data_IF_896940656080
#
_entry.id   IF_896940656080
#
_cell.length_a   1.000
_cell.length_b   1.000
_cell.length_c   1.000
_cell.angle_alpha   90.00
_cell.angle_beta   90.00
_cell.angle_gamma   90.00
#
_symmetry.space_group_name_H-M   'P 1'
#
loop_
_entity.id
_entity.type
_entity.pdbx_description
1 polymer ?
#
# COMPACT_ATOMS: atom_id res chain seq x y z
N UNK A 1 47.84 45.51 -7.96
CA UNK A 1 46.44 45.52 -8.99
C UNK A 1 45.84 43.87 -9.23
N UNK A 2 45.20 43.56 -8.00
CA UNK A 2 45.10 41.97 -8.02
C UNK A 2 43.97 41.78 -8.55
N UNK A 3 44.30 40.81 -10.18
CA UNK A 3 43.08 40.47 -10.72
C UNK A 3 42.78 38.99 -10.21
N UNK A 4 41.88 38.96 -9.23
CA UNK A 4 41.68 38.05 -8.63
C UNK A 4 40.44 37.08 -10.33
N UNK A 5 41.10 36.27 -10.75
CA UNK A 5 40.71 35.47 -11.61
C UNK A 5 39.46 34.54 -11.33
N UNK A 6 38.13 35.11 -11.33
CA UNK A 6 36.80 34.44 -10.37
C UNK A 6 36.62 33.06 -11.29
N UNK A 7 36.87 32.07 -10.86
CA UNK A 7 36.97 30.38 -11.59
C UNK A 7 35.54 30.33 -11.87
N UNK A 8 35.06 30.74 -12.80
CA UNK A 8 33.80 30.34 -13.38
C UNK A 8 33.30 28.79 -13.05
N UNK A 9 32.92 28.67 -12.26
CA UNK A 9 32.19 27.58 -11.73
C UNK A 9 31.41 26.99 -13.38
N UNK A 10 32.02 25.62 -14.09
CA UNK A 10 31.32 25.34 -15.06
C UNK A 10 30.17 24.59 -14.70
N UNK A 11 28.74 24.96 -14.96
CA UNK A 11 27.65 24.66 -14.57
C UNK A 11 27.33 23.04 -15.04
N UNK A 12 27.51 21.79 -14.17
CA UNK A 12 28.00 20.25 -14.40
C UNK A 12 26.44 20.57 -15.26
N UNK A 13 26.40 19.86 -16.92
CA UNK A 13 25.52 19.73 -17.50
C UNK A 13 25.67 18.36 -17.34
N UNK A 14 24.57 18.32 -16.41
CA UNK A 14 23.81 16.19 -16.55
C UNK A 14 23.40 16.10 -18.23
N UNK A 15 23.89 15.01 -18.50
CA UNK A 15 23.19 14.51 -19.57
C UNK A 15 21.39 14.11 -19.52
N UNK A 16 20.96 14.45 -20.53
CA UNK A 16 19.20 15.03 -20.65
C UNK A 16 18.85 12.80 -20.68
N UNK A 17 19.68 12.31 -20.82
CA UNK A 17 19.34 11.12 -20.58
C UNK A 17 18.84 10.35 -18.63
N UNK A 18 19.65 11.07 -18.24
CA UNK A 18 19.86 10.69 -17.25
C UNK A 18 18.79 10.98 -16.02
N UNK A 19 18.13 12.15 -16.80
CA UNK A 19 16.67 13.02 -15.83
C UNK A 19 15.64 11.38 -16.91
N UNK A 20 16.14 11.03 -17.49
CA UNK A 20 15.11 10.34 -18.71
C UNK A 20 15.13 8.70 -17.25
N UNK A 21 15.65 8.47 -16.44
CA UNK A 21 16.04 7.25 -15.26
C UNK A 21 15.04 7.66 -14.04
N UNK A 22 15.14 8.98 -13.81
CA UNK A 22 14.38 9.27 -12.59
C UNK A 22 13.45 9.03 -12.60
N UNK A 23 11.75 8.94 -13.73
CA UNK A 23 10.72 8.35 -13.35
C UNK A 23 11.22 6.88 -12.77
N UNK A 24 11.63 6.29 -13.64
CA UNK A 24 12.18 4.24 -13.17
C UNK A 24 13.01 4.83 -11.76
N UNK A 25 13.93 5.42 -11.52
CA UNK A 25 14.01 5.43 -9.73
C UNK A 25 12.94 5.55 -9.03
N UNK A 26 12.06 6.70 -9.19
CA UNK A 26 11.04 6.95 -8.04
C UNK A 26 9.89 5.55 -8.04
N UNK A 27 9.62 5.23 -9.47
CA UNK A 27 8.90 3.50 -9.68
C UNK A 27 9.66 2.51 -8.35
N UNK A 28 10.97 2.63 -8.66
CA UNK A 28 11.63 1.48 -8.04
C UNK A 28 11.69 1.70 -6.22
N UNK A 29 11.79 3.08 -6.40
CA UNK A 29 11.47 3.16 -4.96
C UNK A 29 10.13 3.23 -4.53
N UNK A 30 9.28 3.84 -5.01
CA UNK A 30 7.40 3.53 -4.66
C UNK A 30 7.40 1.90 -4.53
N UNK A 31 7.97 1.19 -5.44
CA UNK A 31 7.64 -0.25 -5.10
C UNK A 31 8.42 -0.98 -3.78
N UNK A 32 9.46 -0.53 -3.54
CA UNK A 32 10.21 -1.18 -2.61
C UNK A 32 9.96 -0.18 -1.55
N UNK A 33 9.35 0.27 -1.33
CA UNK A 33 8.05 1.15 0.40
C UNK A 33 7.06 0.32 0.23
N UNK A 34 6.61 0.02 -0.81
CA UNK A 34 5.27 -0.69 -0.51
C UNK A 34 5.70 -2.10 -0.11
N UNK A 35 7.07 -2.75 -0.30
CA UNK A 35 7.15 -4.23 -0.35
C UNK A 35 7.28 -4.54 1.32
N UNK A 36 8.25 -2.93 2.02
CA UNK A 36 8.93 -3.45 3.07
C UNK A 36 8.01 -2.70 4.62
N UNK A 37 7.55 -1.41 4.43
CA UNK A 37 6.33 -0.82 4.87
C UNK A 37 4.53 -0.98 5.32
N UNK A 38 4.33 -1.56 3.91
CA UNK A 38 3.09 -2.05 4.12
C UNK A 38 2.33 -1.01 3.95
N UNK A 39 1.98 0.01 3.66
CA UNK A 39 1.60 1.67 3.29
C UNK A 39 -0.19 1.23 3.72
N UNK A 40 -0.60 0.07 2.85
CA UNK A 40 -1.75 -0.04 2.63
C UNK A 40 -2.53 -0.41 3.82
N UNK A 41 -1.83 -1.47 5.17
CA UNK A 41 -2.27 -1.51 6.12
C UNK A 41 -2.50 -0.49 7.12
N UNK A 42 -2.48 1.03 6.62
CA UNK A 42 -3.72 2.48 6.88
C UNK A 42 -4.58 2.23 6.64
N UNK A 43 -5.19 1.56 5.43
CA UNK A 43 -6.13 1.43 4.52
C UNK A 43 -7.59 0.38 5.16
N UNK A 44 -7.77 -0.02 6.63
CA UNK A 44 -8.74 -0.62 7.57
C UNK A 44 -9.82 -0.10 7.22
N UNK A 45 -10.39 1.06 7.24
CA UNK A 45 -11.80 1.68 7.38
C UNK A 45 -12.54 0.93 6.13
N UNK A 46 -12.24 0.39 4.91
CA UNK A 46 -13.21 0.13 4.14
C UNK A 46 -13.20 -1.23 3.74
N UNK A 47 -12.42 -2.43 4.46
CA UNK A 47 -12.93 -3.46 4.41
C UNK A 47 -14.10 -4.11 4.94
N UNK A 48 -15.16 -4.33 4.16
CA UNK A 48 -16.11 -5.03 4.92
C UNK A 48 -16.02 -5.52 6.77
N UNK A 49 -16.47 -5.47 7.35
CA UNK A 49 -16.14 -6.16 8.82
C UNK A 49 -16.19 -7.37 9.05
N UNK A 50 -15.16 -7.94 9.35
CA UNK A 50 -14.75 -9.29 9.54
C UNK A 50 -16.21 -9.81 9.93
N UNK A 51 -17.13 -10.19 9.02
CA UNK A 51 -18.09 -10.90 9.44
C UNK A 51 -18.36 -11.72 10.57
N UNK A 52 -18.79 -11.77 12.22
CA UNK A 52 -19.01 -12.07 13.15
C UNK A 52 -20.37 -13.41 13.14
N UNK A 53 -20.20 -14.42 12.41
CA UNK A 53 -20.75 -15.19 11.82
C UNK A 53 -21.07 -15.83 13.47
N UNK A 54 -21.68 -15.95 14.32
CA UNK A 54 -22.65 -16.91 15.16
C UNK A 54 -22.76 -18.68 14.78
N UNK A 55 -22.59 -19.30 15.24
CA UNK A 55 -23.50 -20.88 14.61
C UNK A 55 -24.69 -20.75 15.60
N UNK A 56 -26.08 -20.70 15.12
CA UNK A 56 -27.57 -20.79 16.37
C UNK A 56 -27.50 -21.71 16.41
N UNK A 57 -27.63 -22.85 15.11
CA UNK A 57 -28.08 -24.71 15.25
C UNK A 57 -27.26 -25.00 14.43
N UNK A 58 -26.76 -26.13 14.80
CA UNK A 58 -26.32 -27.17 13.66
C UNK A 58 -27.29 -28.72 13.87
N UNK A 59 -27.87 -28.81 12.90
CA UNK A 59 -28.52 -29.97 12.26
C UNK A 59 -27.98 -31.16 11.88
N UNK A 60 -27.49 -32.51 12.18
CA UNK A 60 -27.23 -33.29 11.65
C UNK A 60 -28.60 -34.20 10.37
N UNK A 61 -28.36 -33.71 8.87
CA UNK A 61 -29.13 -35.02 8.21
C UNK A 61 -28.81 -35.94 7.50
N UNK A 62 -29.34 -37.05 7.11
CA UNK A 62 -29.09 -38.02 6.24
C UNK A 62 -27.62 -37.36 5.03
N UNK A 63 -28.40 -36.17 4.75
CA UNK A 63 -27.84 -35.29 3.61
C UNK A 63 -26.52 -34.62 3.45
N UNK A 64 -26.37 -34.35 4.93
CA UNK A 64 -25.42 -33.56 5.33
C UNK A 64 -25.40 -32.60 6.67
N UNK A 65 -24.84 -31.55 6.68
CA UNK A 65 -24.66 -30.73 8.08
C UNK A 65 -25.46 -29.42 6.96
N UNK A 66 -26.31 -29.29 8.22
CA UNK A 66 -27.42 -27.55 7.81
C UNK A 66 -27.23 -26.95 9.27
N UNK A 67 -26.45 -25.58 8.44
CA UNK A 67 -25.98 -24.65 9.77
C UNK A 67 -27.42 -23.53 9.74
N UNK A 68 -27.23 -23.08 10.60
CA UNK A 68 -28.09 -21.84 11.07
C UNK A 68 -26.80 -20.48 11.70
N UNK A 69 -26.67 -19.69 10.56
CA UNK A 69 -25.60 -18.79 10.98
C UNK A 69 -26.49 -17.40 11.02
N UNK A 70 -25.99 -16.74 12.28
CA UNK A 70 -26.21 -15.27 12.72
C UNK A 70 -25.33 -14.12 12.55
N UNK A 71 -25.78 -13.16 11.98
CA UNK A 71 -24.88 -11.92 11.54
C UNK A 71 -24.98 -10.93 13.12
N UNK A 72 -23.90 -11.42 14.08
CA UNK A 72 -23.61 -10.65 14.91
C UNK A 72 -22.54 -9.68 14.69
N UNK A 73 -22.55 -9.14 13.71
CA UNK A 73 -21.71 -8.07 13.47
C UNK A 73 -21.95 -6.74 14.16
N UNK A 74 -21.39 -5.65 14.37
CA UNK A 74 -21.63 -4.70 14.77
C UNK A 74 -23.00 -3.89 13.90
N UNK A 75 -24.05 -3.26 14.30
CA UNK A 75 -24.97 -2.59 13.71
C UNK A 75 -24.59 -1.41 13.21
N UNK A 76 -24.17 -0.74 11.67
CA UNK A 76 -23.34 0.14 11.42
C UNK A 76 -24.44 1.49 12.12
N UNK A 77 -23.33 2.54 12.89
CA UNK A 77 -23.85 3.88 13.76
C UNK A 77 -24.02 5.04 12.51
#
# INVERSE_FOLDING_TARGET
MTLEKSAIEKPVRMPSWLLSLLPLLLLGLLAWVFSVANPLALFTVNVPPVEQLAVERVLLTPEGFELRLLNSGPMPV
#
